data_IF_017748694142
#
_entry.id   IF_017748694142
#
_cell.length_a   1.000
_cell.length_b   1.000
_cell.length_c   1.000
_cell.angle_alpha   90.00
_cell.angle_beta   90.00
_cell.angle_gamma   90.00
#
_symmetry.space_group_name_H-M   'P 1'
#
loop_
_entity.id
_entity.type
_entity.pdbx_description
1 polymer ?
#
# COMPACT_ATOMS: atom_id res chain seq x y z
N UNK A 1 30.01 29.99 22.42
CA UNK A 1 28.62 29.61 21.32
C UNK A 1 29.06 28.59 21.32
N UNK A 2 27.86 27.73 21.77
CA UNK A 2 26.80 27.18 21.68
C UNK A 2 26.52 25.45 21.01
N UNK A 3 26.49 24.77 21.21
CA UNK A 3 26.52 23.45 20.68
C UNK A 3 25.11 23.22 19.67
N UNK A 4 25.73 23.66 18.23
CA UNK A 4 24.37 23.05 17.25
C UNK A 4 23.72 21.87 17.36
N UNK A 5 22.70 21.58 18.72
CA UNK A 5 21.61 20.65 18.29
C UNK A 5 21.32 20.39 17.48
N UNK A 6 22.09 19.20 16.60
CA UNK A 6 21.32 18.53 15.53
C UNK A 6 20.10 17.95 15.62
N UNK A 7 18.89 18.84 15.51
CA UNK A 7 17.36 18.02 15.16
C UNK A 7 17.47 17.45 14.20
N UNK A 8 16.27 16.30 14.68
CA UNK A 8 16.25 15.53 13.17
C UNK A 8 16.74 13.93 13.02
N UNK A 9 17.01 13.06 14.30
CA UNK A 9 17.11 12.36 14.20
C UNK A 9 15.98 11.04 13.63
N UNK A 10 14.56 11.57 14.38
CA UNK A 10 13.31 11.21 14.60
C UNK A 10 12.84 10.36 13.11
N UNK A 11 13.05 11.65 12.41
CA UNK A 11 11.94 11.32 10.89
C UNK A 11 13.41 10.46 10.41
N UNK A 12 13.96 10.13 10.17
CA UNK A 12 15.47 9.37 9.88
C UNK A 12 14.52 7.76 9.96
N UNK A 13 14.83 7.55 11.54
CA UNK A 13 14.34 6.51 11.91
C UNK A 13 12.87 5.94 12.02
N UNK A 14 11.68 6.93 11.62
CA UNK A 14 10.42 6.27 11.42
C UNK A 14 10.38 5.67 9.86
N UNK A 15 11.04 6.74 9.07
CA UNK A 15 11.62 6.29 7.52
C UNK A 15 11.66 4.93 7.45
N UNK A 16 12.81 4.67 8.14
CA UNK A 16 13.33 3.52 8.13
C UNK A 16 12.31 2.16 8.77
N UNK A 17 11.58 2.51 9.39
CA UNK A 17 10.54 1.81 9.74
C UNK A 17 9.46 1.23 9.20
N UNK A 18 9.05 2.68 8.36
CA UNK A 18 8.07 2.54 7.51
C UNK A 18 8.25 1.54 6.22
N UNK A 19 9.23 2.00 5.79
CA UNK A 19 10.10 0.91 4.58
C UNK A 19 10.33 -0.27 5.00
N UNK A 20 10.94 -0.88 6.01
CA UNK A 20 11.18 -2.13 6.74
C UNK A 20 9.62 -2.94 6.50
N UNK A 21 8.45 -2.49 7.33
CA UNK A 21 7.27 -2.57 7.18
C UNK A 21 6.38 -2.77 5.59
N UNK A 22 7.15 -1.90 4.85
CA UNK A 22 6.53 -1.73 3.01
C UNK A 22 6.89 -3.66 2.57
N UNK A 23 8.16 -3.34 3.20
CA UNK A 23 8.89 -4.86 2.30
C UNK A 23 8.55 -5.98 3.06
N UNK A 24 7.93 -6.25 4.97
CA UNK A 24 7.73 -7.58 4.80
C UNK A 24 6.60 -7.29 4.66
N UNK A 25 5.96 -6.76 4.24
CA UNK A 25 4.30 -7.05 3.59
C UNK A 25 4.39 -7.20 2.27
N UNK A 26 4.75 -6.42 1.49
CA UNK A 26 5.23 -7.36 -0.10
C UNK A 26 5.61 -9.10 0.11
N UNK A 27 6.67 -8.90 0.86
CA UNK A 27 7.02 -10.72 0.93
C UNK A 27 5.66 -11.14 1.28
N UNK A 28 5.50 -10.80 2.43
CA UNK A 28 4.16 -12.02 2.85
C UNK A 28 3.24 -12.06 1.93
N UNK A 29 3.11 -10.85 1.27
CA UNK A 29 1.91 -10.90 0.07
C UNK A 29 1.89 -11.87 -0.82
N UNK A 30 3.22 -11.82 -1.17
CA UNK A 30 3.39 -12.78 -2.93
C UNK A 30 3.15 -13.77 -2.46
N UNK A 31 3.85 -14.39 -0.91
CA UNK A 31 3.76 -15.50 0.08
C UNK A 31 2.55 -15.88 -0.15
N UNK A 32 1.60 -15.36 0.08
CA UNK A 32 0.24 -16.01 0.24
C UNK A 32 -0.58 -15.89 -1.20
N UNK A 33 -0.11 -14.80 -2.18
CA UNK A 33 -0.70 -15.07 -3.69
C UNK A 33 -0.10 -16.14 -4.37
N UNK A 34 0.93 -16.86 -3.54
CA UNK A 34 1.76 -18.40 -4.26
C UNK A 34 1.32 -19.05 -3.72
N UNK A 35 0.89 -19.36 -2.22
CA UNK A 35 0.04 -20.17 -1.63
C UNK A 35 -1.59 -21.30 -2.03
N UNK A 36 -2.40 -19.36 -2.32
CA UNK A 36 -3.34 -19.55 -2.56
C UNK A 36 -3.45 -19.23 -4.13
N UNK A 37 -4.01 -19.70 -5.00
CA UNK A 37 -4.02 -19.09 -6.49
C UNK A 37 -5.78 -18.56 -6.47
N UNK A 38 -5.64 -17.33 -6.33
CA UNK A 38 -6.87 -16.49 -6.57
C UNK A 38 -7.79 -17.16 -8.14
N UNK A 39 -8.60 -17.09 -8.70
CA UNK A 39 -9.17 -16.58 -9.55
C UNK A 39 -9.14 -15.35 -10.37
N UNK A 40 -9.34 -14.01 -9.41
CA UNK A 40 -8.84 -13.00 -9.81
C UNK A 40 -8.03 -11.90 -8.76
N UNK A 41 -7.22 -10.94 -8.98
CA UNK A 41 -6.95 -10.21 -7.98
C UNK A 41 -6.39 -9.04 -8.67
N UNK A 42 -7.19 -7.91 -7.57
CA UNK A 42 -7.32 -6.76 -8.11
C UNK A 42 -5.89 -5.95 -7.41
N UNK A 43 -5.23 -5.49 -8.46
CA UNK A 43 -3.54 -5.07 -7.67
C UNK A 43 -3.97 -3.65 -7.72
N UNK A 44 -3.86 -2.95 -6.20
CA UNK A 44 -3.50 -1.48 -5.65
C UNK A 44 -2.30 -1.27 -5.89
N UNK A 45 -1.78 0.16 -6.27
CA UNK A 45 -0.42 0.73 -6.37
C UNK A 45 -0.45 1.10 -4.95
N UNK A 46 0.86 0.53 -4.50
CA UNK A 46 1.05 0.49 -2.88
C UNK A 46 1.99 1.94 -2.51
N UNK A 47 2.08 2.73 -3.46
CA UNK A 47 2.86 4.31 -3.37
C UNK A 47 1.30 5.18 -3.28
N UNK A 48 -0.02 4.90 -3.21
CA UNK A 48 -0.92 5.71 -3.04
C UNK A 48 -1.09 6.01 -1.47
N UNK A 49 -0.43 5.55 -0.40
CA UNK A 49 -0.52 6.41 1.17
C UNK A 49 0.15 5.17 1.59
N UNK A 50 1.25 5.77 2.30
CA UNK A 50 2.06 5.52 3.61
C UNK A 50 1.14 5.12 5.08
N UNK A 51 1.99 3.89 5.90
CA UNK A 51 0.95 3.67 6.90
C UNK A 51 0.56 4.94 7.20
N UNK A 52 1.30 5.74 7.84
CA UNK A 52 0.86 6.96 8.90
C UNK A 52 -0.07 8.21 8.46
N UNK A 53 -0.55 8.34 6.70
CA UNK A 53 -1.05 8.64 5.75
C UNK A 53 -2.59 8.83 6.17
N UNK A 54 -2.82 8.61 7.38
CA UNK A 54 -4.43 8.81 7.16
C UNK A 54 -5.33 9.41 6.49
N UNK A 55 -4.98 10.89 6.49
CA UNK A 55 -5.42 12.03 5.67
C UNK A 55 -5.87 11.73 4.80
N UNK A 56 -5.29 10.43 3.82
CA UNK A 56 -5.52 10.15 2.96
C UNK A 56 -6.67 8.73 2.24
N UNK A 57 -7.09 8.68 3.40
CA UNK A 57 -7.85 7.09 3.98
C UNK A 57 -9.66 7.35 2.77
N UNK A 58 -9.91 8.94 2.64
CA UNK A 58 -10.50 8.80 1.86
C UNK A 58 -10.96 8.52 0.50
N UNK A 59 -9.76 8.71 -0.03
CA UNK A 59 -9.49 9.07 -1.48
C UNK A 59 -9.21 7.78 -1.94
N UNK A 60 -7.76 6.70 -0.50
CA UNK A 60 -7.83 5.69 -0.98
C UNK A 60 -8.61 4.27 -1.13
N UNK A 61 -9.96 5.16 -0.33
CA UNK A 61 -11.22 3.97 -0.30
C UNK A 61 -11.86 3.97 -1.63
N UNK A 62 -12.10 5.61 -2.02
CA UNK A 62 -12.66 6.27 -3.03
C UNK A 62 -12.02 4.95 -4.38
N UNK A 63 -10.13 4.89 -4.31
CA UNK A 63 -10.23 4.76 -5.43
C UNK A 63 -10.54 2.87 -5.48
N UNK A 64 -10.01 2.68 -3.69
CA UNK A 64 -10.57 1.06 -4.12
C UNK A 64 -11.50 0.47 -4.91
N UNK A 65 -12.96 1.31 -4.29
CA UNK A 65 -14.20 1.20 -4.90
C UNK A 65 -14.16 1.14 -6.20
N UNK A 66 -13.31 2.45 -6.96
CA UNK A 66 -13.32 2.31 -8.77
C UNK A 66 -12.61 1.05 -9.07
N UNK A 67 -11.41 0.69 -8.26
CA UNK A 67 -10.74 -0.34 -9.21
C UNK A 67 -11.42 -1.68 -8.97
N UNK A 68 -12.40 -2.05 -8.47
CA UNK A 68 -13.37 -3.19 -7.92
C UNK A 68 -14.56 -3.23 -8.77
N UNK A 69 -14.68 -1.67 -9.14
CA UNK A 69 -16.23 -1.48 -9.99
C UNK A 69 -15.67 -1.74 -11.81
N UNK A 70 -14.18 -1.61 -11.90
CA UNK A 70 -13.78 -1.86 -13.22
C UNK A 70 -13.41 -3.51 -13.12
N UNK A 71 -12.33 -4.08 -12.08
CA UNK A 71 -12.21 -5.52 -12.59
C UNK A 71 -13.87 -6.33 -12.80
N UNK A 72 -14.82 -6.07 -11.80
CA UNK A 72 -16.14 -6.74 -11.99
C UNK A 72 -16.93 -6.63 -12.92
N UNK A 73 -16.55 -5.24 -13.76
CA UNK A 73 -17.24 -5.01 -15.16
C UNK A 73 -16.25 -5.71 -16.01
N UNK A 74 -14.90 -5.83 -16.41
CA UNK A 74 -14.36 -6.66 -17.18
C UNK A 74 -14.77 -8.37 -16.77
N UNK A 75 -14.77 -8.40 -15.94
CA UNK A 75 -15.38 -9.80 -15.72
C UNK A 75 -16.56 -10.38 -15.97
N UNK A 76 -17.82 -9.59 -16.15
CA UNK A 76 -18.65 -9.80 -16.56
C UNK A 76 -18.57 -9.47 -17.98
N UNK A 77 -17.93 -8.79 -18.91
CA UNK A 77 -17.47 -8.95 -20.38
C UNK A 77 -16.90 -9.94 -20.51
N UNK A 78 -15.92 -10.69 -20.15
CA UNK A 78 -15.60 -12.00 -20.02
C UNK A 78 -16.41 -13.31 -20.17
N UNK A 79 -17.09 -13.04 -19.68
CA UNK A 79 -17.94 -14.19 -19.29
C UNK A 79 -19.26 -14.49 -20.51
N UNK A 80 -19.52 -12.84 -21.33
CA UNK A 80 -20.48 -13.11 -22.18
C UNK A 80 -20.09 -13.16 -23.96
#
# INVERSE_FOLDING_TARGET
EGLGLKKDDESGMLDVLNKTIDIMQNVITRLKLAAYNPDYVIEIPRNICTIYEFYKAKVLIDYGYKMADWELSSMLSDIN
#
